data_IF_054533531230
#
_entry.id   IF_054533531230
#
_cell.length_a   1.000
_cell.length_b   1.000
_cell.length_c   1.000
_cell.angle_alpha   90.00
_cell.angle_beta   90.00
_cell.angle_gamma   90.00
#
_symmetry.space_group_name_H-M   'P 1'
#
loop_
_entity.id
_entity.type
_entity.pdbx_description
1 polymer ?
#
# COMPACT_ATOMS: atom_id res chain seq x y z
N UNK A 1 19.22 0.89 15.47
CA UNK A 1 19.63 -0.19 14.60
C UNK A 1 18.21 -0.66 13.33
N UNK A 2 18.40 -0.71 12.01
CA UNK A 2 17.90 -1.00 11.05
C UNK A 2 17.03 0.40 10.57
N UNK A 3 17.37 0.97 9.63
CA UNK A 3 16.33 1.87 8.46
C UNK A 3 16.66 1.15 7.20
N UNK A 4 15.24 0.29 6.61
CA UNK A 4 15.33 -0.17 5.34
C UNK A 4 14.75 0.57 4.55
N UNK A 5 14.78 1.80 3.66
CA UNK A 5 14.15 2.37 2.75
C UNK A 5 15.16 2.19 1.05
N UNK A 6 13.47 2.03 0.32
CA UNK A 6 13.50 2.34 -0.62
C UNK A 6 13.38 3.49 -1.09
N UNK A 7 13.72 3.76 -2.42
CA UNK A 7 14.00 4.81 -3.34
C UNK A 7 13.58 5.13 -4.49
N UNK A 8 12.48 4.38 -4.83
CA UNK A 8 12.10 3.89 -5.95
C UNK A 8 11.17 3.07 -6.05
N UNK A 9 10.13 2.74 -4.78
CA UNK A 9 8.74 2.21 -4.82
C UNK A 9 7.79 2.85 -5.66
N UNK A 10 7.60 2.20 -6.64
CA UNK A 10 5.85 2.17 -7.72
C UNK A 10 4.87 1.52 -7.05
N UNK A 11 3.41 2.39 -6.92
CA UNK A 11 2.34 1.67 -6.44
C UNK A 11 1.35 1.55 -8.01
N UNK A 12 1.27 -0.01 -7.79
CA UNK A 12 0.54 -0.46 -8.94
C UNK A 12 -0.85 0.43 -9.28
N UNK A 13 -1.40 1.48 -8.70
CA UNK A 13 -2.34 2.19 -9.09
C UNK A 13 -2.92 3.32 -8.02
N UNK A 14 -3.64 3.97 -8.16
CA UNK A 14 -3.83 5.37 -8.11
C UNK A 14 -5.45 5.61 -7.03
N UNK A 15 -5.29 4.19 -5.96
CA UNK A 15 -6.29 4.38 -5.17
C UNK A 15 -6.41 3.49 -4.36
N UNK A 16 -7.10 3.94 -2.79
CA UNK A 16 -6.88 3.14 -2.23
C UNK A 16 -7.19 1.41 -2.25
N UNK A 17 -8.48 1.68 -2.88
CA UNK A 17 -9.44 0.09 -3.28
C UNK A 17 -8.44 -0.86 -4.20
N UNK A 18 -7.05 -0.48 -5.14
CA UNK A 18 -6.01 -1.40 -5.44
C UNK A 18 -4.74 -1.12 -4.94
N UNK A 19 -4.31 -0.21 -3.99
CA UNK A 19 -3.41 -0.11 -3.12
C UNK A 19 -3.32 -1.48 -2.28
N UNK A 20 -4.52 -1.73 -1.51
CA UNK A 20 -4.87 -2.51 -0.65
C UNK A 20 -4.61 -3.85 -1.35
N UNK A 21 -5.33 -4.29 -2.57
CA UNK A 21 -4.77 -5.36 -3.16
C UNK A 21 -3.63 -5.93 -3.36
N UNK A 22 -2.80 -4.56 -3.68
CA UNK A 22 -1.29 -4.51 -4.68
C UNK A 22 -0.40 -5.29 -3.01
N UNK A 23 -0.81 -4.55 -2.20
CA UNK A 23 -0.42 -4.67 -0.47
C UNK A 23 -0.70 -5.92 -0.22
N UNK A 24 -1.63 -6.58 0.08
CA UNK A 24 -2.11 -7.64 0.83
C UNK A 24 -2.11 -9.06 0.17
N UNK A 25 -2.19 -8.87 -1.78
CA UNK A 25 -2.38 -10.22 -2.43
C UNK A 25 -1.28 -10.19 -3.31
N UNK A 26 -0.27 -8.87 -3.66
CA UNK A 26 0.40 -8.66 -5.30
C UNK A 26 0.11 -8.67 -6.19
N UNK A 27 -1.15 -7.77 -6.38
CA UNK A 27 -2.25 -7.96 -7.43
C UNK A 27 -1.83 -6.78 -8.03
N UNK A 28 -1.76 -6.89 -9.20
CA UNK A 28 -1.91 -5.98 -10.24
C UNK A 28 -3.14 -4.87 -10.36
N UNK A 29 -2.94 -3.57 -10.58
CA UNK A 29 -4.10 -2.96 -10.52
C UNK A 29 -4.92 -2.73 -11.84
N UNK A 30 -6.13 -2.71 -12.18
CA UNK A 30 -6.84 -2.94 -13.43
C UNK A 30 -7.30 -1.71 -14.03
N UNK A 31 -6.88 -1.12 -15.23
CA UNK A 31 -7.24 -0.09 -15.50
C UNK A 31 -8.86 0.20 -15.47
N UNK A 32 -9.45 1.24 -15.50
CA UNK A 32 -11.09 1.65 -15.19
C UNK A 32 -11.75 1.46 -13.94
N UNK A 33 -11.32 0.04 -13.25
CA UNK A 33 -12.16 -0.68 -11.61
C UNK A 33 -11.20 -1.28 -11.04
N UNK A 34 -11.54 -1.82 -9.96
CA UNK A 34 -10.43 -2.30 -9.12
C UNK A 34 -11.02 -4.24 -9.09
N UNK A 35 -10.41 -4.60 -8.76
CA UNK A 35 -10.64 -6.02 -8.29
C UNK A 35 -12.01 -6.97 -7.29
N UNK A 36 -11.36 -5.82 -6.17
CA UNK A 36 -12.22 -5.61 -5.12
C UNK A 36 -13.34 -5.31 -5.53
N UNK A 37 -14.03 -4.86 -6.30
CA UNK A 37 -15.50 -3.92 -6.72
C UNK A 37 -16.40 -5.90 -6.95
N UNK A 38 -15.58 -6.87 -7.14
CA UNK A 38 -16.24 -8.05 -7.68
C UNK A 38 -15.60 -9.50 -6.51
N UNK A 39 -16.77 -9.64 -5.70
CA UNK A 39 -16.20 -10.52 -4.70
C UNK A 39 -15.95 -12.01 -5.07
N UNK A 40 -16.77 -12.30 -5.93
CA UNK A 40 -16.27 -13.59 -6.69
C UNK A 40 -14.75 -13.89 -7.16
N UNK A 41 -14.41 -12.86 -7.74
CA UNK A 41 -13.12 -12.58 -8.24
C UNK A 41 -11.94 -12.50 -7.23
N UNK A 42 -12.16 -11.61 -6.33
CA UNK A 42 -11.45 -11.39 -5.10
C UNK A 42 -10.93 -12.88 -4.34
N UNK A 43 -12.01 -13.67 -3.90
CA UNK A 43 -12.03 -15.07 -3.40
C UNK A 43 -10.95 -15.81 -4.19
N UNK A 44 -11.15 -15.73 -5.09
CA UNK A 44 -9.77 -16.92 -5.66
C UNK A 44 -8.10 -16.36 -5.24
N UNK A 45 -7.77 -14.65 -5.18
CA UNK A 45 -6.58 -14.32 -4.95
C UNK A 45 -6.57 -15.14 -3.75
N UNK A 46 -4.65 -15.30 -3.59
CA UNK A 46 -3.74 -14.98 -3.00
C UNK A 46 -4.12 -13.99 -1.52
N UNK A 47 -4.11 -14.17 -0.36
CA UNK A 47 -3.67 -13.09 0.48
C UNK A 47 -2.68 -13.20 1.35
N UNK A 48 -2.15 -12.21 1.98
CA UNK A 48 -0.92 -12.29 3.28
C UNK A 48 -2.08 -12.92 4.69
N UNK A 49 -3.63 -12.51 4.74
CA UNK A 49 -4.15 -12.93 5.58
C UNK A 49 -4.47 -14.32 5.90
N UNK A 50 -4.28 -14.77 4.69
CA UNK A 50 -4.63 -16.38 4.34
C UNK A 50 -3.61 -17.16 5.16
N UNK A 51 -2.39 -16.70 4.35
CA UNK A 51 -1.36 -17.22 4.41
C UNK A 51 -0.48 -17.32 6.13
N UNK A 52 -0.60 -16.20 6.95
CA UNK A 52 -0.44 -15.81 8.04
C UNK A 52 -1.77 -16.60 9.25
N UNK A 53 -2.80 -16.74 8.84
CA UNK A 53 -3.77 -17.26 9.72
C UNK A 53 -3.51 -18.77 9.27
N UNK A 54 -3.07 -19.31 8.01
CA UNK A 54 -2.65 -20.79 7.97
C UNK A 54 -1.77 -21.21 9.25
N UNK A 55 -0.08 -20.13 8.42
CA UNK A 55 0.48 -20.52 9.81
C UNK A 55 0.69 -20.31 11.41
N UNK A 56 -0.85 -20.07 11.57
CA UNK A 56 -1.29 -19.84 13.15
C UNK A 56 -1.24 -18.68 13.78
N UNK A 57 -1.01 -17.31 12.63
CA UNK A 57 -1.31 -16.08 13.18
C UNK A 57 -2.08 -15.60 13.67
N UNK A 58 -1.96 -14.66 14.65
CA UNK A 58 -3.75 -13.72 14.63
C UNK A 58 -3.70 -12.34 13.95
N UNK A 59 -4.81 -12.22 13.03
CA UNK A 59 -4.68 -11.47 12.24
C UNK A 59 -5.91 -10.26 12.56
N UNK A 60 -5.55 -8.66 12.42
CA UNK A 60 -6.56 -7.95 12.80
C UNK A 60 -6.50 -6.86 11.35
N UNK A 61 -7.36 -6.09 11.35
CA UNK A 61 -7.18 -4.87 10.56
C UNK A 61 -7.83 -4.08 10.69
N UNK A 62 -7.41 -2.55 10.90
CA UNK A 62 -8.07 -1.40 11.68
C UNK A 62 -8.17 -0.30 10.89
N UNK A 63 -8.99 0.47 10.87
CA UNK A 63 -9.51 1.87 10.40
C UNK A 63 -10.15 2.79 10.81
N UNK A 64 -9.98 4.27 10.34
CA UNK A 64 -10.73 4.87 11.21
C UNK A 64 -11.94 5.01 10.36
N UNK A 65 -12.23 4.73 9.34
CA UNK A 65 -13.67 4.91 8.11
C UNK A 65 -14.15 3.91 7.78
N UNK A 66 -15.47 3.58 7.00
CA UNK A 66 -16.02 2.44 6.89
C UNK A 66 -15.52 1.38 5.90
N UNK A 67 -15.45 0.46 6.19
CA UNK A 67 -14.67 -0.94 5.45
C UNK A 67 -16.11 -0.97 4.27
N UNK A 68 -17.08 -0.91 4.30
CA UNK A 68 -18.02 -1.56 3.08
C UNK A 68 -18.38 -0.41 1.99
N UNK A 69 -16.84 0.62 2.26
CA UNK A 69 -16.82 1.23 1.22
C UNK A 69 -15.93 0.81 0.25
N UNK A 70 -16.34 0.60 -0.82
CA UNK A 70 -15.88 -0.34 -2.30
C UNK A 70 -15.30 -1.29 -2.05
N UNK A 71 -16.42 -2.28 -1.01
CA UNK A 71 -16.07 -3.50 -0.67
C UNK A 71 -15.05 -3.99 -0.45
N UNK A 72 -14.31 -3.22 0.68
CA UNK A 72 -13.08 -3.83 1.18
C UNK A 72 -13.40 -4.76 2.35
N UNK A 73 -14.35 -4.44 3.19
CA UNK A 73 -14.62 -5.50 3.82
C UNK A 73 -14.70 -6.79 4.01
N UNK A 74 -15.68 -7.09 2.43
CA UNK A 74 -15.52 -8.41 1.68
C UNK A 74 -13.99 -9.44 1.77
N UNK A 75 -13.45 -8.47 0.67
CA UNK A 75 -11.71 -8.78 0.74
C UNK A 75 -11.38 -9.19 2.09
N UNK A 76 -11.06 -8.69 3.20
CA UNK A 76 -10.81 -8.71 4.01
C UNK A 76 -11.66 -9.78 4.53
N UNK A 77 -12.73 -10.45 4.85
CA UNK A 77 -13.59 -11.32 5.66
C UNK A 77 -13.26 -12.58 4.35
N UNK A 78 -12.91 -12.84 3.46
CA UNK A 78 -12.33 -13.84 2.09
C UNK A 78 -10.54 -13.75 2.59
N UNK A 79 -10.08 -12.74 3.55
CA UNK A 79 -9.02 -12.98 4.03
C UNK A 79 -8.32 -13.82 5.31
N UNK A 80 -9.99 -13.99 6.02
CA UNK A 80 -9.82 -14.97 7.00
C UNK A 80 -8.88 -13.75 8.15
N UNK A 81 -9.20 -12.20 8.42
CA UNK A 81 -8.91 -11.60 9.06
C UNK A 81 -9.70 -12.35 10.44
N UNK A 82 -8.96 -12.05 11.41
CA UNK A 82 -10.31 -12.59 13.06
C UNK A 82 -10.66 -11.18 13.47
N UNK A 83 -10.12 -10.27 13.65
CA UNK A 83 -10.42 -8.90 13.75
C UNK A 83 -10.80 -7.90 12.81
N UNK A 84 -11.65 -6.75 12.86
CA UNK A 84 -11.64 -5.82 11.89
C UNK A 84 -12.88 -4.62 12.76
N UNK A 85 -11.71 -3.55 13.21
CA UNK A 85 -11.99 -2.41 13.27
C UNK A 85 -12.03 -1.54 12.95
N UNK A 86 -13.78 -1.03 12.47
CA UNK A 86 -14.07 0.07 11.86
C UNK A 86 -14.50 1.20 12.27
N UNK A 87 -14.77 2.11 11.79
CA UNK A 87 -15.67 2.82 12.08
C UNK A 87 -16.96 2.98 13.27
N UNK A 88 -17.54 2.06 13.35
CA UNK A 88 -18.41 1.77 14.01
C UNK A 88 -18.06 1.14 15.25
N UNK A 89 -16.88 1.38 15.31
CA UNK A 89 -16.16 0.61 16.91
C UNK A 89 -15.30 1.49 17.84
N UNK A 90 -15.44 2.78 16.77
CA UNK A 90 -15.42 3.68 17.89
C UNK A 90 -16.67 5.14 18.35
N UNK A 91 -16.83 5.27 19.57
CA UNK A 91 -17.70 6.80 19.65
C UNK A 91 -17.69 7.56 19.27
N UNK A 92 -19.30 7.59 18.81
CA UNK A 92 -19.58 9.01 18.37
C UNK A 92 -18.47 10.13 18.37
N UNK A 93 -18.66 10.92 19.39
CA UNK A 93 -16.92 11.67 19.50
C UNK A 93 -15.77 11.69 19.28
N UNK A 94 -15.63 10.41 19.00
CA UNK A 94 -14.01 10.06 18.21
C UNK A 94 -14.15 9.88 16.99
N UNK A 95 -15.64 9.86 16.09
CA UNK A 95 -15.77 9.58 14.79
C UNK A 95 -15.83 11.51 14.64
N UNK A 96 -14.50 12.44 15.05
CA UNK A 96 -14.03 13.32 14.82
C UNK A 96 -13.71 14.31 13.30
N UNK A 97 -13.89 13.28 12.09
CA UNK A 97 -13.70 13.50 10.61
C UNK A 97 -14.68 13.57 9.41
N UNK A 98 -14.86 14.07 8.77
CA UNK A 98 -15.74 14.00 7.81
C UNK A 98 -16.02 12.10 7.33
N UNK A 99 -14.80 11.79 7.12
CA UNK A 99 -14.41 10.11 6.90
C UNK A 99 -14.51 9.41 8.00
N UNK A 100 -14.59 9.56 9.35
CA UNK A 100 -14.58 8.61 10.67
C UNK A 100 -13.46 9.40 11.50
N UNK A 101 -13.18 8.12 12.50
CA UNK A 101 -11.72 8.58 13.14
C UNK A 101 -10.62 9.03 12.42
N UNK A 102 -9.95 10.24 13.42
CA UNK A 102 -8.25 10.79 13.20
C UNK A 102 -7.49 10.02 13.65
N UNK A 103 -6.16 9.58 12.78
CA UNK A 103 -5.11 8.73 13.02
C UNK A 103 -4.96 8.40 14.30
N UNK A 104 -4.78 9.65 14.65
CA UNK A 104 -4.41 9.61 16.59
C UNK A 104 -5.06 8.27 17.12
N UNK A 105 -6.40 8.38 16.98
CA UNK A 105 -7.80 7.93 17.66
C UNK A 105 -7.38 5.85 17.23
N UNK A 106 -7.07 6.02 16.14
CA UNK A 106 -6.72 4.84 15.28
C UNK A 106 -5.74 4.22 15.76
N UNK A 107 -4.46 4.89 16.34
CA UNK A 107 -3.23 4.45 16.54
C UNK A 107 -3.48 4.19 17.91
N UNK A 108 -4.13 5.05 18.68
CA UNK A 108 -4.22 4.34 20.54
C UNK A 108 -5.08 2.90 20.47
N UNK A 109 -5.79 2.83 19.75
CA UNK A 109 -6.72 1.43 19.46
C UNK A 109 -5.44 0.38 18.87
N UNK A 110 -5.01 0.55 18.19
CA UNK A 110 -4.10 -0.28 17.24
C UNK A 110 -3.04 -0.55 18.21
N UNK A 111 -2.08 0.16 18.83
CA UNK A 111 -1.22 0.22 20.01
C UNK A 111 -1.95 -0.72 21.55
N UNK A 112 -2.95 -0.70 21.54
CA UNK A 112 -4.00 -1.30 22.66
C UNK A 112 -4.23 -2.68 22.33
N UNK A 113 -4.31 -3.19 21.31
CA UNK A 113 -4.82 -3.90 20.46
C UNK A 113 -2.98 -4.62 20.64
N UNK A 114 -1.97 -4.12 20.35
CA UNK A 114 -0.79 -4.25 19.39
C UNK A 114 -0.10 -4.93 21.22
N UNK A 115 -0.51 -4.70 22.26
CA UNK A 115 -0.55 -5.40 23.40
C UNK A 115 -0.66 -6.48 23.82
N UNK A 116 -2.05 -6.90 23.55
CA UNK A 116 -2.89 -7.76 23.93
C UNK A 116 -3.49 -8.85 22.99
N UNK A 117 -2.63 -8.61 21.61
CA UNK A 117 -3.41 -9.21 20.78
C UNK A 117 -2.17 -10.46 20.79
N UNK A 118 -2.62 -12.19 20.62
CA UNK A 118 -2.28 -13.49 20.61
C UNK A 118 -0.95 -13.22 19.94
N UNK A 119 -0.17 -14.06 20.23
CA UNK A 119 1.55 -13.89 19.76
C UNK A 119 1.10 -15.47 18.51
N UNK A 120 1.87 -15.41 17.40
CA UNK A 120 2.22 -14.43 16.65
C UNK A 120 1.20 -13.90 15.40
N UNK A 121 1.19 -12.51 15.03
CA UNK A 121 0.39 -11.90 15.18
C UNK A 121 0.68 -11.42 13.61
N UNK A 122 -0.32 -10.58 12.36
CA UNK A 122 -0.56 -10.03 11.63
C UNK A 122 -1.51 -9.15 11.94
N UNK A 123 -0.82 -7.79 11.64
CA UNK A 123 -1.71 -6.77 12.30
C UNK A 123 -1.43 -5.55 11.13
N UNK A 124 -2.37 -5.08 10.56
CA UNK A 124 -2.98 -3.57 9.57
C UNK A 124 -3.47 -3.00 10.11
N UNK A 125 -3.08 -1.39 9.92
CA UNK A 125 -3.66 -0.40 10.16
C UNK A 125 -3.86 0.46 8.96
N UNK A 126 -4.77 1.19 8.01
CA UNK A 126 -5.07 2.05 7.29
C UNK A 126 -5.61 3.24 7.80
N UNK A 127 -4.63 3.87 7.29
CA UNK A 127 -4.92 5.42 7.86
C UNK A 127 -5.86 6.36 6.81
N UNK A 128 -6.09 7.05 7.09
CA UNK A 128 -7.11 8.02 6.90
C UNK A 128 -7.24 9.68 6.47
N UNK A 129 -6.66 9.98 8.01
CA UNK A 129 -6.79 11.52 7.98
C UNK A 129 -5.96 12.05 6.42
N UNK A 130 -5.33 11.75 6.03
CA UNK A 130 -4.74 12.44 4.80
C UNK A 130 -5.66 12.52 3.92
N UNK A 131 -7.12 12.40 4.11
CA UNK A 131 -8.18 12.31 2.85
C UNK A 131 -8.83 13.90 2.79
N UNK A 132 -9.31 14.79 1.41
CA UNK A 132 -9.76 15.43 1.22
C UNK A 132 -11.07 16.10 2.32
N UNK A 133 -11.45 17.01 3.02
CA UNK A 133 -10.71 18.63 2.93
C UNK A 133 -9.66 18.38 3.36
N UNK A 134 -8.73 17.64 4.18
CA UNK A 134 -7.14 17.37 4.52
C UNK A 134 -7.35 18.05 5.94
N UNK A 135 -8.42 17.74 6.81
CA UNK A 135 -9.21 17.81 8.13
C UNK A 135 -8.29 17.49 8.99
N UNK A 136 -7.33 18.37 10.26
CA UNK A 136 -6.53 17.37 11.66
C UNK A 136 -6.98 17.76 12.15
N UNK A 137 -7.20 17.49 13.43
CA UNK A 137 -7.53 17.81 15.14
C UNK A 137 -6.79 18.73 15.72
N UNK A 138 -5.17 19.03 14.96
CA UNK A 138 -4.01 19.83 15.40
C UNK A 138 -4.03 21.17 14.77
N UNK A 139 -4.00 22.34 15.53
CA UNK A 139 -3.03 23.35 14.95
C UNK A 139 -2.37 23.24 13.28
N UNK A 140 -2.81 23.57 12.41
CA UNK A 140 -1.89 24.00 11.02
C UNK A 140 -0.30 24.60 11.10
N UNK A 141 0.35 23.99 11.01
CA UNK A 141 2.16 24.72 11.14
C UNK A 141 2.40 25.07 9.51
N UNK A 142 1.76 24.76 8.93
CA UNK A 142 2.01 25.43 7.09
C UNK A 142 0.92 26.12 7.30
N UNK A 143 0.93 27.61 6.84
CA UNK A 143 0.23 28.61 6.65
C UNK A 143 -0.79 28.56 5.52
N UNK A 144 -2.19 28.98 5.33
CA UNK A 144 -2.53 28.81 4.08
C UNK A 144 -3.78 27.92 4.09
N UNK A 145 -4.99 27.78 3.56
CA UNK A 145 -6.31 27.60 3.64
C UNK A 145 -6.48 26.70 1.89
N UNK A 146 -5.10 27.01 1.29
CA UNK A 146 -5.53 26.15 -0.22
C UNK A 146 -5.00 24.64 -0.22
N UNK A 147 -5.53 24.03 -0.89
CA UNK A 147 -5.24 22.89 -1.12
C UNK A 147 -4.15 22.08 -0.70
N UNK A 148 -3.13 22.62 -1.22
CA UNK A 148 -1.04 21.93 -1.47
C UNK A 148 -1.57 22.36 0.58
N UNK A 149 -1.17 23.35 1.03
CA UNK A 149 -1.27 23.57 2.49
C UNK A 149 -1.80 23.05 3.16
N UNK A 150 -3.32 23.18 3.34
CA UNK A 150 -3.91 21.63 3.52
C UNK A 150 -3.83 20.70 3.51
N UNK A 151 -3.35 19.89 2.69
CA UNK A 151 -2.93 18.51 2.16
C UNK A 151 -1.52 18.24 2.62
N UNK A 152 -0.38 19.60 2.80
CA UNK A 152 1.12 18.94 3.57
C UNK A 152 0.66 19.38 5.30
N UNK A 153 -0.53 19.92 5.91
CA UNK A 153 -0.42 19.88 6.95
C UNK A 153 -1.30 18.11 7.34
N UNK A 154 -2.02 17.89 6.69
CA UNK A 154 -2.44 16.40 7.03
C UNK A 154 -1.33 15.47 6.66
N UNK A 155 -0.53 15.49 5.96
CA UNK A 155 0.54 14.70 6.12
C UNK A 155 1.80 15.14 7.10
N UNK A 156 1.84 16.18 7.55
CA UNK A 156 2.53 16.31 8.93
C UNK A 156 1.97 15.89 10.13
N UNK A 157 0.76 15.46 10.29
CA UNK A 157 0.03 15.15 11.10
C UNK A 157 -0.01 13.38 11.46
N UNK A 158 -0.31 13.58 10.02
CA UNK A 158 -0.25 11.81 10.10
C UNK A 158 1.36 11.20 10.30
N UNK A 159 2.37 12.21 9.65
CA UNK A 159 3.82 11.43 9.84
C UNK A 159 4.11 11.61 11.93
N UNK A 160 3.62 12.56 12.49
CA UNK A 160 3.59 12.69 14.17
C UNK A 160 3.09 11.60 14.49
N UNK A 161 1.97 10.63 14.38
CA UNK A 161 1.34 9.68 15.10
C UNK A 161 1.74 8.58 14.36
N UNK A 162 2.33 8.65 13.21
CA UNK A 162 3.29 7.25 12.71
C UNK A 162 4.61 6.89 13.44
N UNK A 163 5.07 8.70 13.68
CA UNK A 163 6.11 8.26 14.36
C UNK A 163 5.67 7.77 15.87
N UNK A 164 4.89 8.45 17.05
CA UNK A 164 3.95 7.99 17.70
C UNK A 164 4.34 6.56 17.79
N UNK A 165 3.85 5.95 16.81
CA UNK A 165 3.45 4.14 16.47
C UNK A 165 4.71 3.42 16.79
N UNK A 166 6.03 4.34 15.81
CA UNK A 166 7.34 3.38 15.35
C UNK A 166 8.07 3.68 16.99
N UNK A 167 7.82 4.46 17.86
CA UNK A 167 8.59 4.87 18.73
C UNK A 167 7.86 3.88 20.13
N UNK A 168 6.79 3.74 20.12
CA UNK A 168 6.11 2.71 21.04
C UNK A 168 6.63 1.27 20.21
N UNK A 169 6.19 1.12 19.10
CA UNK A 169 6.79 -0.37 18.54
C UNK A 169 8.13 -0.97 19.38
N UNK A 170 9.20 -0.09 18.84
CA UNK A 170 10.63 0.34 19.63
C UNK A 170 10.84 -0.12 20.90
N UNK A 171 9.77 0.22 21.32
CA UNK A 171 9.80 0.08 23.02
C UNK A 171 9.24 -1.28 23.42
N UNK A 172 8.66 -2.14 22.68
CA UNK A 172 8.09 -3.26 23.10
C UNK A 172 9.34 -4.79 22.88
N UNK A 173 9.03 -5.54 23.81
CA UNK A 173 9.83 -6.60 24.13
C UNK A 173 9.56 -7.66 22.61
N UNK A 174 9.04 -7.37 22.20
CA UNK A 174 8.99 -8.07 20.63
C UNK A 174 9.12 -8.00 19.79
N UNK A 175 9.69 -6.07 19.59
CA UNK A 175 10.55 -5.64 18.54
C UNK A 175 11.29 -6.22 18.09
N UNK A 176 12.46 -6.62 18.32
CA UNK A 176 13.36 -8.12 17.57
C UNK A 176 12.99 -9.20 17.27
N UNK A 177 11.69 -9.22 17.28
CA UNK A 177 10.73 -10.44 16.68
C UNK A 177 9.84 -10.07 15.53
N UNK A 178 9.37 -8.63 15.44
CA UNK A 178 8.11 -8.01 14.76
C UNK A 178 9.03 -6.96 13.42
N UNK A 179 8.73 -7.12 12.04
CA UNK A 179 8.09 -6.38 10.78
C UNK A 179 7.31 -5.12 11.43
N UNK A 180 8.00 -4.32 11.22
CA UNK A 180 7.19 -2.94 11.08
C UNK A 180 6.85 -2.18 9.93
N UNK A 181 6.53 -2.36 8.96
CA UNK A 181 6.29 -2.03 7.19
C UNK A 181 5.39 -0.90 7.14
N UNK A 182 5.68 0.11 6.88
CA UNK A 182 4.88 1.64 6.00
C UNK A 182 5.13 1.18 5.11
N UNK A 183 4.25 1.65 4.35
CA UNK A 183 3.91 1.67 3.19
C UNK A 183 2.64 2.59 2.85
N UNK A 184 3.03 2.72 1.67
CA UNK A 184 1.37 3.91 0.83
C UNK A 184 0.91 2.96 0.06
N UNK A 185 -0.05 3.33 -0.02
CA UNK A 185 -1.72 2.47 -0.77
C UNK A 185 -1.08 3.00 -2.01
N UNK A 186 -0.80 4.44 -2.06
CA UNK A 186 -0.88 5.00 -3.80
C UNK A 186 0.09 6.33 -3.76
N UNK A 187 0.23 6.90 -4.58
CA UNK A 187 0.72 8.05 -4.95
C UNK A 187 0.07 8.91 -4.75
N UNK A 188 0.47 10.59 -4.99
CA UNK A 188 -0.51 11.69 -4.90
C UNK A 188 -0.32 12.58 -5.90
N UNK A 189 -0.99 13.40 -6.52
CA UNK A 189 -0.89 14.82 -7.68
C UNK A 189 0.02 15.78 -6.97
N UNK A 190 -0.22 16.11 -5.92
CA UNK A 190 0.41 16.99 -4.77
C UNK A 190 1.31 16.54 -4.27
N UNK A 191 2.26 17.72 -3.78
CA UNK A 191 2.70 19.31 -4.89
C UNK A 191 2.45 18.72 -6.11
N UNK A 192 2.15 19.55 -7.00
CA UNK A 192 2.04 18.91 -8.53
C UNK A 192 3.53 18.83 -8.71
N UNK A 193 3.49 17.20 -9.74
CA UNK A 193 4.90 17.01 -9.86
C UNK A 193 4.71 17.40 -11.41
N UNK A 194 6.42 17.07 -11.51
CA UNK A 194 7.10 17.26 -13.21
C UNK A 194 6.23 16.29 -14.26
N UNK A 195 6.14 15.56 -13.85
CA UNK A 195 5.50 14.06 -14.52
C UNK A 195 4.29 13.03 -14.17
N UNK A 196 3.33 12.98 -14.63
CA UNK A 196 2.58 11.70 -14.27
C UNK A 196 3.10 10.94 -13.50
N UNK A 197 4.49 9.79 -14.06
CA UNK A 197 4.96 8.68 -13.61
C UNK A 197 5.05 9.13 -11.84
N UNK A 198 5.91 10.42 -11.52
CA UNK A 198 5.96 10.44 -10.10
C UNK A 198 4.90 10.87 -9.50
N UNK A 199 3.81 10.30 -9.65
CA UNK A 199 2.66 10.54 -8.92
C UNK A 199 2.41 8.70 -8.25
N UNK A 200 3.25 7.94 -8.86
CA UNK A 200 2.64 6.66 -8.41
C UNK A 200 4.28 6.13 -7.48
N UNK A 201 5.35 7.53 -7.39
CA UNK A 201 6.13 6.94 -6.41
C UNK A 201 5.83 6.79 -4.84
N UNK A 202 5.96 6.17 -4.37
CA UNK A 202 5.21 5.57 -2.62
C UNK A 202 6.79 5.71 -2.13
N UNK A 203 6.76 5.53 -0.61
CA UNK A 203 7.80 5.43 0.82
C UNK A 203 7.11 4.01 0.61
N UNK A 204 8.17 3.26 1.16
CA UNK A 204 8.25 2.07 1.85
C UNK A 204 9.24 1.96 2.43
N UNK A 205 9.00 1.90 3.95
CA UNK A 205 9.84 1.58 5.10
C UNK A 205 9.86 -0.05 5.64
N UNK A 206 11.08 -0.83 5.82
CA UNK A 206 10.49 -1.65 6.88
C UNK A 206 11.86 -1.67 7.92
N UNK A 207 10.77 -1.87 8.83
CA UNK A 207 11.77 -1.83 10.50
C UNK A 207 11.57 -2.67 11.13
N UNK A 208 12.20 -3.06 12.43
CA UNK A 208 11.88 -4.02 13.56
C UNK A 208 12.78 -5.43 13.31
N UNK A 209 12.71 -6.39 13.78
CA UNK A 209 13.47 -7.73 13.78
C UNK A 209 15.09 -7.62 13.41
N UNK A 210 16.01 -8.57 12.80
CA UNK A 210 17.20 -8.11 12.71
C UNK A 210 17.44 -7.81 11.33
N UNK A 211 16.58 -6.22 10.40
CA UNK A 211 16.72 -6.02 9.34
C UNK A 211 17.65 -4.91 9.35
N UNK A 212 19.13 -5.31 8.85
CA UNK A 212 20.08 -4.43 8.62
C UNK A 212 19.54 -2.95 8.29
N UNK A 213 20.43 -2.01 8.34
CA UNK A 213 19.80 -0.67 7.88
C UNK A 213 20.35 -0.79 6.31
N UNK A 214 19.51 -0.59 4.70
CA UNK A 214 20.11 -0.82 3.82
C UNK A 214 19.02 0.25 2.99
N UNK A 215 19.31 0.80 1.68
CA UNK A 215 18.52 1.73 0.60
C UNK A 215 19.24 0.67 -0.51
N UNK A 216 17.54 0.14 -0.99
CA UNK A 216 17.51 -0.23 -2.34
C UNK A 216 17.36 0.81 -3.45
N UNK A 217 18.74 0.51 -3.85
CA UNK A 217 18.53 2.03 -5.14
C UNK A 217 17.93 1.39 -6.37
N UNK A 218 17.38 0.59 -6.74
CA UNK A 218 17.17 -0.38 -7.46
C UNK A 218 14.83 0.12 -7.38
N UNK A 219 14.37 0.22 -9.00
CA UNK A 219 12.73 0.64 -8.85
C UNK A 219 12.14 -0.52 -8.95
N UNK A 220 11.09 -0.95 -7.53
CA UNK A 220 10.59 -1.69 -7.26
C UNK A 220 9.25 -1.62 -7.01
N UNK A 221 7.84 -3.05 -7.77
CA UNK A 221 6.73 -2.51 -7.60
C UNK A 221 6.27 -2.95 -5.80
N UNK A 222 5.23 -2.04 -5.50
CA UNK A 222 4.30 -2.41 -4.89
C UNK A 222 3.58 -3.52 -4.47
N UNK A 223 3.39 -4.30 -5.42
CA UNK A 223 2.76 -5.68 -5.26
C UNK A 223 4.22 -6.88 -5.18
N UNK A 224 5.32 -6.68 -5.16
CA UNK A 224 6.13 -7.37 -4.27
C UNK A 224 6.33 -7.25 -2.91
N UNK A 225 5.72 -7.11 -1.78
CA UNK A 225 5.61 -6.57 -1.23
C UNK A 225 5.56 -8.25 -0.37
N UNK A 226 3.61 -8.47 -0.68
CA UNK A 226 3.91 -9.92 -0.14
C UNK A 226 4.76 -11.28 -0.50
N UNK A 227 5.53 -11.04 -1.17
CA UNK A 227 6.68 -12.28 -1.74
C UNK A 227 8.01 -11.74 -0.54
N UNK A 228 8.01 -10.49 -0.68
CA UNK A 228 9.11 -10.02 0.33
C UNK A 228 8.80 -10.18 1.59
N UNK A 229 7.65 -9.88 2.08
CA UNK A 229 7.77 -10.74 3.51
C UNK A 229 7.13 -11.87 3.61
N UNK A 230 6.84 -12.46 3.33
CA UNK A 230 6.35 -14.42 2.82
C UNK A 230 8.08 -14.81 3.01
N UNK A 231 9.04 -14.66 2.05
CA UNK A 231 10.33 -15.10 2.25
C UNK A 231 11.03 -14.54 3.79
N UNK A 232 11.05 -13.48 3.99
CA UNK A 232 11.61 -13.10 5.55
C UNK A 232 11.21 -13.95 6.31
N UNK A 233 9.95 -14.68 6.39
CA UNK A 233 9.02 -15.33 7.47
C UNK A 233 9.42 -17.22 7.33
N UNK A 234 10.49 -17.14 5.83
CA UNK A 234 10.26 -18.32 5.83
C UNK A 234 9.09 -19.21 4.93
N UNK A 235 8.15 -18.47 4.50
CA UNK A 235 6.89 -18.62 4.19
C UNK A 235 6.63 -19.20 2.31
N UNK A 236 6.05 -19.79 1.84
CA UNK A 236 5.99 -20.18 0.66
C UNK A 236 5.19 -19.02 -0.20
N UNK A 237 5.62 -18.09 -1.07
CA UNK A 237 5.14 -16.93 -1.97
C UNK A 237 4.36 -18.00 -3.20
N UNK A 238 4.73 -19.34 -3.29
CA UNK A 238 3.75 -19.23 -4.83
C UNK A 238 2.88 -19.19 -5.41
N UNK A 239 2.06 -18.49 -4.65
CA UNK A 239 0.67 -18.57 -4.82
C UNK A 239 0.46 -17.32 -5.44
N UNK A 240 1.45 -16.37 -5.03
CA UNK A 240 1.53 -15.28 -5.29
C UNK A 240 2.39 -14.54 -6.68
N UNK A 241 1.41 -15.14 -8.05
CA UNK A 241 2.06 -15.43 -9.41
C UNK A 241 2.19 -13.83 -9.46
N UNK A 242 1.71 -12.47 -9.15
CA UNK A 242 2.57 -11.30 -10.03
C UNK A 242 3.38 -9.97 -8.82
N UNK A 243 3.17 -11.40 -7.62
CA UNK A 243 4.29 -10.62 -6.24
C UNK A 243 5.67 -11.02 -6.86
N UNK A 244 6.95 -9.84 -6.63
CA UNK A 244 7.61 -10.68 -7.06
C UNK A 244 8.97 -10.13 -5.77
N UNK A 245 9.69 -11.28 -5.20
CA UNK A 245 10.55 -11.16 -3.82
C UNK A 245 11.28 -9.38 -3.94
N UNK A 246 11.64 -8.49 -3.08
CA UNK A 246 12.31 -7.40 -3.41
C UNK A 246 13.80 -7.67 -3.05
N UNK A 247 14.34 -8.83 -2.68
CA UNK A 247 15.13 -9.04 -1.75
C UNK A 247 16.20 -10.06 -2.75
N UNK A 248 15.62 -10.36 -3.90
CA UNK A 248 15.65 -11.51 -5.45
C UNK A 248 16.46 -10.13 -6.08
N UNK A 249 17.66 -10.52 -6.46
CA UNK A 249 18.53 -9.58 -7.22
C UNK A 249 18.74 -10.12 -8.49
N UNK A 250 18.30 -11.16 -8.47
CA UNK A 250 18.82 -11.99 -10.14
C UNK A 250 18.06 -11.98 -11.13
N UNK A 251 16.71 -10.94 -11.14
CA UNK A 251 16.09 -10.46 -12.40
C UNK A 251 15.94 -8.78 -12.26
N UNK A 252 15.90 -8.14 -13.36
CA UNK A 252 15.82 -6.79 -13.66
C UNK A 252 14.99 -6.14 -12.98
N UNK A 253 15.12 -5.51 -12.46
CA UNK A 253 13.89 -4.46 -11.29
C UNK A 253 12.67 -3.59 -12.34
N UNK A 254 11.47 -4.28 -12.07
CA UNK A 254 10.34 -3.54 -12.82
C UNK A 254 9.36 -3.09 -12.18
N UNK A 255 8.18 -2.31 -12.35
CA UNK A 255 6.92 -1.71 -11.98
C UNK A 255 5.70 -1.69 -13.48
N UNK A 256 4.75 -2.03 -12.94
CA UNK A 256 3.45 -1.68 -13.67
C UNK A 256 2.70 -1.01 -13.14
N UNK A 257 2.16 -0.21 -13.49
CA UNK A 257 0.83 0.72 -12.43
C UNK A 257 -0.17 1.02 -13.59
N UNK A 258 -1.59 0.85 -13.20
CA UNK A 258 -2.88 1.26 -13.74
C UNK A 258 -3.89 2.03 -13.26
N UNK A 259 -3.88 3.16 -14.04
CA UNK A 259 -4.82 4.20 -14.08
C UNK A 259 -5.80 4.13 -15.23
N UNK A 260 -7.22 5.28 -14.84
CA UNK A 260 -8.04 5.06 -15.38
C UNK A 260 -7.98 4.67 -16.91
N UNK A 261 -7.26 5.47 -17.55
CA UNK A 261 -7.09 4.91 -19.50
C UNK A 261 -6.21 4.63 -20.00
N UNK A 262 -5.24 3.76 -18.66
CA UNK A 262 -3.54 3.41 -19.64
C UNK A 262 -2.80 2.50 -18.26
N UNK A 263 -1.88 2.80 -18.54
CA UNK A 263 -0.54 2.40 -17.45
C UNK A 263 0.27 2.97 -17.93
N UNK A 264 1.68 3.10 -16.71
CA UNK A 264 2.72 3.05 -16.72
C UNK A 264 3.50 2.04 -16.79
N UNK A 265 5.15 2.15 -17.02
CA UNK A 265 6.26 1.02 -17.04
C UNK A 265 7.39 1.39 -16.67
N UNK A 266 8.17 0.87 -16.06
CA UNK A 266 9.40 1.74 -15.74
C UNK A 266 9.98 0.33 -15.49
N UNK A 267 11.29 0.02 -16.14
CA UNK A 267 12.21 -0.34 -16.24
C UNK A 267 13.93 0.26 -15.87
N UNK A 268 14.69 -0.23 -14.31
CA UNK A 268 15.78 1.03 -14.80
C UNK A 268 15.22 1.68 -14.32
N UNK A 269 16.04 2.64 -15.15
CA UNK A 269 16.15 4.53 -14.83
C UNK A 269 14.94 4.76 -15.89
N UNK A 270 14.61 4.23 -16.74
CA UNK A 270 13.53 4.68 -18.06
C UNK A 270 11.77 4.56 -17.64
N UNK A 271 10.98 4.75 -18.15
CA UNK A 271 10.07 4.82 -17.96
C UNK A 271 8.66 5.46 -19.04
N UNK A 272 7.62 4.88 -19.52
CA UNK A 272 6.55 5.39 -19.85
C UNK A 272 5.52 5.23 -19.25
N UNK A 273 4.49 6.05 -19.71
CA UNK A 273 2.96 6.25 -19.55
C UNK A 273 2.40 6.10 -20.48
N UNK A 274 1.47 5.40 -21.17
CA UNK A 274 0.44 5.00 -22.38
C UNK A 274 -1.05 5.21 -21.95
N UNK A 275 -1.34 5.51 -23.05
CA UNK A 275 -2.89 5.73 -23.30
C UNK A 275 -3.35 4.93 -24.05
N UNK A 276 -4.19 3.82 -22.97
CA UNK A 276 -5.09 3.66 -23.99
C UNK A 276 -6.32 3.57 -24.48
N UNK A 277 -6.56 4.84 -24.85
CA UNK A 277 -7.58 5.37 -25.26
C UNK A 277 -6.92 6.03 -26.64
N UNK A 278 -5.80 6.74 -26.24
CA UNK A 278 -5.44 7.30 -27.82
C UNK A 278 -4.24 6.51 -28.35
N UNK A 279 -3.81 5.67 -27.80
CA UNK A 279 -2.77 4.26 -28.50
C UNK A 279 -1.66 4.93 -28.50
N UNK A 280 -1.32 6.07 -27.69
CA UNK A 280 -0.08 6.59 -27.71
C UNK A 280 0.63 6.63 -26.20
N UNK A 281 1.86 7.04 -26.21
CA UNK A 281 3.17 7.28 -25.41
C UNK A 281 2.73 8.67 -24.77
N UNK A 282 2.20 9.03 -23.68
CA UNK A 282 2.03 10.43 -22.84
C UNK A 282 3.28 11.19 -22.82
N UNK A 283 3.07 12.64 -23.55
CA UNK A 283 4.84 13.61 -23.71
C UNK A 283 4.68 12.75 -22.15
N UNK A 284 6.14 13.26 -21.50
CA UNK A 284 6.75 13.12 -20.55
C UNK A 284 8.42 13.26 -20.85
N UNK A 285 8.92 13.74 -19.49
CA UNK A 285 10.29 13.99 -19.52
C UNK A 285 11.45 12.53 -19.60
N UNK A 286 10.63 11.26 -19.26
CA UNK A 286 10.96 9.85 -19.21
C UNK A 286 11.48 9.69 -20.85
N UNK A 287 13.05 8.71 -20.47
CA UNK A 287 13.15 8.16 -21.63
C UNK A 287 12.23 6.31 -21.65
N UNK A 288 12.37 6.03 -22.50
CA UNK A 288 11.64 4.68 -23.08
C UNK A 288 12.31 4.45 -24.33
N UNK A 289 12.32 3.32 -24.45
CA UNK A 289 12.54 2.29 -25.78
C UNK A 289 11.27 1.74 -26.52
N UNK A 290 11.24 0.97 -27.64
CA UNK A 290 10.08 0.56 -28.77
C UNK A 290 10.16 -0.66 -27.39
N UNK A 291 11.01 -1.41 -27.07
CA UNK A 291 10.80 -2.71 -26.57
C UNK A 291 10.03 -2.19 -25.68
N UNK A 292 10.05 -1.68 -24.28
CA UNK A 292 9.03 -1.19 -23.00
C UNK A 292 8.08 -0.68 -23.08
N UNK A 293 7.92 -0.57 -24.58
CA UNK A 293 6.69 -0.02 -24.58
C UNK A 293 6.06 -1.71 -25.28
N UNK A 294 6.51 -2.65 -25.62
CA UNK A 294 5.96 -3.86 -25.76
C UNK A 294 5.46 -4.47 -24.77
N UNK A 295 6.80 -4.94 -23.79
CA UNK A 295 6.79 -5.48 -22.52
C UNK A 295 5.84 -4.63 -21.76
N UNK A 296 5.19 -3.32 -21.61
CA UNK A 296 4.53 -2.76 -21.08
C UNK A 296 2.74 -3.51 -21.47
N UNK A 297 2.54 -3.26 -23.22
CA UNK A 297 1.72 -3.67 -23.35
C UNK A 297 1.30 -5.22 -22.74
N UNK A 298 2.59 -6.05 -23.49
CA UNK A 298 2.41 -7.46 -22.80
C UNK A 298 1.28 -7.81 -21.76
N UNK A 299 2.42 -7.08 -20.74
CA UNK A 299 2.36 -6.82 -19.06
C UNK A 299 0.37 -6.86 -18.99
N UNK A 300 0.00 -5.61 -19.01
CA UNK A 300 -1.21 -5.02 -19.32
C UNK A 300 -2.08 -6.16 -19.58
N UNK A 301 -2.00 -6.54 -21.00
CA UNK A 301 -2.87 -7.78 -20.96
C UNK A 301 -2.57 -9.23 -20.77
N UNK A 302 -1.45 -9.51 -20.14
CA UNK A 302 -1.56 -10.63 -19.03
C UNK A 302 -2.47 -10.30 -17.75
N UNK A 303 -1.88 -9.41 -17.42
CA UNK A 303 -2.45 -9.11 -16.32
C UNK A 303 -4.13 -8.89 -16.22
N UNK A 304 -4.51 -8.52 -17.40
CA UNK A 304 -6.01 -8.19 -17.41
C UNK A 304 -6.70 -9.47 -18.25
N UNK A 305 -5.96 -10.25 -19.06
CA UNK A 305 -7.05 -11.73 -19.16
C UNK A 305 -6.89 -12.86 -17.44
N UNK A 306 -6.00 -12.90 -16.69
CA UNK A 306 -5.78 -13.43 -15.40
C UNK A 306 -6.99 -12.41 -15.33
N UNK A 307 -7.10 -11.23 -15.00
CA UNK A 307 -8.34 -10.50 -14.25
C UNK A 307 -9.73 -10.96 -14.95
N UNK A 308 -10.01 -10.80 -16.08
CA UNK A 308 -11.25 -11.47 -16.98
C UNK A 308 -11.66 -13.27 -16.34
N UNK A 309 -10.62 -14.13 -16.41
CA UNK A 309 -10.64 -15.47 -16.10
C UNK A 309 -10.83 -15.76 -15.30
N UNK A 310 -11.04 -14.67 -13.62
CA UNK A 310 -11.63 -15.17 -12.40
C UNK A 310 -12.74 -15.01 -12.42
#
# INVERSE_FOLDING_TARGET
>A
MGLERCRRVVATGDRTDKGIVGILSGYPAQPISSIVKNPEKTRSLPQLGKVFRSAGYYNSFFYGGEMEFANIKSYLLEGNFHHLTDVNSFDKKSRNSKWGAHDGIVKDTFQSALISMPKPFFATWLTLSSHEPYETPVPKVIPGEETVPSFMNSLHYTDGVVGELVSFCKSQLWWENTLLIIVADHGHRYPLSASEFSNFHIPVLILGGEVDPRTYPHTISQTGLPSTILNINGLSDSSFLFSRNWLDTSATPWALFSFNNGFGYTKNDSALVFDNIGQKVRKGKEKYSPQMLREGRALQQFFFDDFLSR
#
